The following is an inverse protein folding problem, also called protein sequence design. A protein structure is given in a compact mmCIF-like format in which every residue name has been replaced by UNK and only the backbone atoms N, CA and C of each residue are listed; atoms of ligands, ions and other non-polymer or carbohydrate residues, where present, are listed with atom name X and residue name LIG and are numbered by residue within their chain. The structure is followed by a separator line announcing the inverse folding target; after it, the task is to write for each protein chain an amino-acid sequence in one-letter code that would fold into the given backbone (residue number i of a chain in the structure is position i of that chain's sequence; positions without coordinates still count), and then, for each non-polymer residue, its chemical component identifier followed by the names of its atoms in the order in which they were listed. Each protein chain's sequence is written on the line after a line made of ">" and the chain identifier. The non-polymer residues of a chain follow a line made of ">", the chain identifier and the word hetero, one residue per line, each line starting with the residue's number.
data_IF_571000157427
#
_entry.id   IF_571000157427
#
_cell.length_a   1.000
_cell.length_b   1.000
_cell.length_c   1.000
_cell.angle_alpha   90.00
_cell.angle_beta   90.00
_cell.angle_gamma   90.00
#
_symmetry.space_group_name_H-M   'P 1'
#
loop_
_entity.id
_entity.type
_entity.pdbx_description
1 polymer ?
#
# COMPACT_ATOMS: atom_id res chain seq x y z
N UNK A 1 10.36 7.14 17.32
CA UNK A 1 8.73 7.36 17.09
C UNK A 1 8.04 6.15 18.34
N UNK A 2 7.14 6.46 18.58
CA UNK A 2 6.23 5.67 20.27
C UNK A 2 5.93 4.52 20.13
N UNK A 3 7.37 3.70 20.56
CA UNK A 3 6.93 1.84 19.99
C UNK A 3 5.71 1.23 20.78
N UNK A 4 5.26 1.81 21.24
CA UNK A 4 4.04 1.40 21.98
C UNK A 4 2.43 1.51 21.19
N UNK A 5 2.70 2.45 20.38
CA UNK A 5 1.80 2.75 18.99
C UNK A 5 1.54 1.52 18.52
N UNK A 6 3.01 1.23 17.80
CA UNK A 6 3.31 -0.14 16.74
C UNK A 6 2.99 -1.06 17.29
N UNK A 7 3.02 -1.69 19.00
CA UNK A 7 2.57 -2.89 19.73
C UNK A 7 1.11 -3.26 19.40
N UNK A 8 0.38 -1.54 19.48
CA UNK A 8 -1.42 -2.02 19.73
C UNK A 8 -1.42 -2.00 17.84
N UNK A 9 -0.67 -2.00 16.79
CA UNK A 9 -1.22 -1.90 15.92
C UNK A 9 -1.08 -3.70 15.36
N UNK A 10 -0.14 -4.65 15.65
CA UNK A 10 -0.31 -5.75 15.50
C UNK A 10 -1.04 -6.45 16.56
N UNK A 11 -1.66 -5.95 17.23
CA UNK A 11 -2.77 -6.28 18.31
C UNK A 11 -4.16 -6.17 18.38
N UNK A 12 -4.31 -5.10 17.98
CA UNK A 12 -5.32 -4.66 17.54
C UNK A 12 -6.51 -4.73 16.17
N UNK A 13 -7.35 -5.77 16.07
CA UNK A 13 -7.59 -5.95 14.89
C UNK A 13 -8.57 -4.39 14.36
N UNK A 14 -8.26 -4.45 12.54
CA UNK A 14 -8.60 -2.72 12.30
C UNK A 14 -8.50 -1.63 12.80
N UNK A 15 -6.93 -1.87 13.67
CA UNK A 15 -6.39 -0.93 13.83
C UNK A 15 -5.43 -0.52 13.07
N UNK A 16 -4.73 0.73 12.39
CA UNK A 16 -3.59 1.37 11.57
C UNK A 16 -3.02 2.30 12.29
N UNK A 17 -1.84 2.64 12.40
CA UNK A 17 -0.92 3.61 13.52
C UNK A 17 -0.25 4.10 12.48
N UNK A 18 -1.00 5.48 11.74
CA UNK A 18 -0.30 6.00 10.48
C UNK A 18 1.07 6.85 11.22
N UNK A 19 2.24 7.07 10.43
CA UNK A 19 2.82 7.73 10.67
C UNK A 19 2.90 8.75 9.42
N UNK A 20 3.68 9.94 9.06
CA UNK A 20 3.89 11.18 8.65
C UNK A 20 4.25 10.83 7.07
N UNK A 21 3.84 11.42 6.09
CA UNK A 21 4.22 10.88 4.76
C UNK A 21 5.58 10.77 4.40
N UNK A 22 6.54 11.42 5.05
CA UNK A 22 8.20 11.59 4.94
C UNK A 22 8.98 9.76 5.38
N UNK A 23 8.06 9.62 6.26
CA UNK A 23 8.77 8.32 7.03
C UNK A 23 7.94 7.36 6.21
N UNK A 24 6.61 7.10 6.41
CA UNK A 24 6.35 6.04 5.32
C UNK A 24 6.17 5.89 3.59
N UNK A 25 6.67 6.90 3.15
CA UNK A 25 7.71 6.66 1.95
C UNK A 25 8.71 6.44 2.19
N UNK A 26 9.19 6.55 2.93
CA UNK A 26 10.48 5.87 2.76
C UNK A 26 11.14 4.43 3.18
N UNK A 27 9.50 3.79 4.29
CA UNK A 27 9.45 2.40 4.45
C UNK A 27 8.83 1.69 3.37
N UNK A 28 8.27 2.52 2.21
CA UNK A 28 7.52 1.74 1.32
C UNK A 28 8.66 1.64 0.20
N UNK A 29 9.37 2.88 0.28
CA UNK A 29 10.68 2.83 -0.99
C UNK A 29 11.70 1.84 -0.99
N UNK A 30 12.06 1.69 0.41
CA UNK A 30 13.10 0.73 1.27
C UNK A 30 12.23 -0.96 0.83
N UNK A 31 10.92 -0.92 1.40
CA UNK A 31 10.63 -2.46 0.71
C UNK A 31 10.18 -2.45 -0.98
N UNK A 32 9.57 -1.85 -1.64
CA UNK A 32 9.12 -2.03 -2.87
C UNK A 32 10.14 -1.82 -3.89
N UNK A 33 10.99 -0.51 -3.68
CA UNK A 33 12.49 -0.35 -4.28
C UNK A 33 12.08 1.12 -4.65
N UNK A 34 13.17 1.99 -4.80
CA UNK A 34 13.55 3.50 -5.17
C UNK A 34 12.18 3.61 -6.10
N UNK A 35 11.88 3.12 -7.35
CA UNK A 35 11.08 3.44 -8.40
C UNK A 35 9.78 3.47 -8.27
N UNK A 36 9.28 3.00 -6.82
CA UNK A 36 7.55 2.26 -6.78
C UNK A 36 7.29 3.74 -6.91
N UNK A 37 6.02 3.90 -7.14
CA UNK A 37 5.48 4.57 -7.68
C UNK A 37 4.55 4.96 -6.40
N UNK A 38 4.78 6.32 -5.52
CA UNK A 38 4.13 6.33 -3.94
C UNK A 38 4.30 8.14 -4.43
N UNK A 39 3.08 8.51 -3.98
CA UNK A 39 2.63 10.50 -3.95
C UNK A 39 1.97 10.35 -2.70
N UNK A 40 1.65 11.74 -2.49
CA UNK A 40 1.03 12.05 -1.52
C UNK A 40 -0.88 12.15 -1.34
N UNK A 41 -1.53 11.59 -2.82
CA UNK A 41 -2.61 11.17 -2.89
C UNK A 41 -2.99 9.62 -2.63
N UNK A 42 -1.41 9.09 -2.68
CA UNK A 42 -1.33 7.21 -2.74
C UNK A 42 -1.55 7.44 -0.91
N UNK A 43 -1.03 8.09 -0.28
CA UNK A 43 -0.67 8.26 1.31
C UNK A 43 -2.23 8.46 2.04
N UNK A 44 -2.70 9.35 1.24
CA UNK A 44 -4.28 9.89 1.81
C UNK A 44 -5.02 8.72 1.82
N UNK A 45 -5.10 7.79 0.79
CA UNK A 45 -5.43 6.72 0.15
C UNK A 45 -5.31 5.68 1.23
N UNK A 46 -3.85 5.54 1.62
CA UNK A 46 -3.46 4.53 2.57
C UNK A 46 -4.04 4.81 3.96
N UNK A 47 -3.88 5.75 4.30
CA UNK A 47 -4.48 5.95 5.71
C UNK A 47 -5.74 6.03 6.01
N UNK A 48 -6.85 6.01 5.03
CA UNK A 48 -7.97 5.80 5.27
C UNK A 48 -8.34 4.49 5.10
N UNK A 49 -7.67 3.58 4.71
CA UNK A 49 -7.80 1.70 4.29
C UNK A 49 -6.83 1.29 4.89
N UNK A 50 -5.87 1.73 5.11
CA UNK A 50 -5.08 0.52 6.28
C UNK A 50 -5.53 -0.13 7.03
N UNK A 51 -6.42 0.35 7.73
CA UNK A 51 -7.42 -0.33 8.78
C UNK A 51 -8.42 -1.16 8.45
N UNK A 52 -8.93 -1.14 6.86
CA UNK A 52 -9.85 -2.09 6.48
C UNK A 52 -9.42 -2.61 5.57
N UNK A 53 -8.37 -2.74 4.74
CA UNK A 53 -7.78 -3.51 3.32
C UNK A 53 -6.62 -3.23 3.89
N UNK A 54 -6.19 -5.15 4.17
CA UNK A 54 -4.49 -5.29 4.72
C UNK A 54 -3.23 -5.11 3.03
N UNK A 55 -4.28 -4.58 2.23
CA UNK A 55 -3.23 -4.68 1.31
C UNK A 55 -2.41 -3.22 0.96
N UNK A 56 -3.14 -2.49 1.98
CA UNK A 56 -2.82 -0.83 1.87
C UNK A 56 -1.80 -0.95 3.22
N UNK A 57 -2.25 -1.63 4.39
CA UNK A 57 -1.61 -1.60 5.62
C UNK A 57 0.13 -2.36 5.32
N UNK A 58 -0.49 -3.85 4.69
CA UNK A 58 1.38 -4.38 4.37
C UNK A 58 2.18 -3.70 3.33
N UNK A 59 1.69 -2.03 2.38
CA UNK A 59 2.31 -2.00 1.88
C UNK A 59 4.04 -1.80 1.80
N UNK A 60 4.56 -1.31 3.35
CA UNK A 60 5.63 -0.95 3.93
C UNK A 60 6.46 -1.97 4.43
N UNK A 61 5.31 -3.28 4.22
CA UNK A 61 6.22 -4.61 5.06
C UNK A 61 6.53 -5.41 3.85
N UNK A 62 5.37 -5.42 2.87
CA UNK A 62 5.33 -6.73 1.78
C UNK A 62 5.12 -6.11 0.68
N UNK A 63 6.07 -6.61 -0.52
CA UNK A 63 6.13 -6.30 -1.91
C UNK A 63 5.24 -6.64 -2.61
N UNK A 64 4.16 -5.67 -3.60
CA UNK A 64 3.57 -5.62 -4.54
C UNK A 64 3.53 -6.65 -5.21
N UNK A 65 3.17 -7.98 -5.50
CA UNK A 65 3.21 -8.46 -6.46
C UNK A 65 2.36 -8.20 -7.95
N UNK A 66 3.46 -7.90 -8.88
CA UNK A 66 2.89 -7.44 -10.45
C UNK A 66 2.40 -8.25 -11.36
N UNK A 67 2.22 -9.55 -11.07
CA UNK A 67 1.62 -10.89 -11.54
C UNK A 67 0.37 -10.96 -11.88
N UNK A 68 -0.57 -10.19 -10.71
CA UNK A 68 -1.78 -10.01 -11.04
C UNK A 68 -2.11 -8.81 -11.87
N UNK A 69 -1.39 -8.08 -11.92
CA UNK A 69 -1.82 -6.93 -13.32
C UNK A 69 -1.38 -7.38 -14.71
N UNK A 70 -0.33 -8.53 -14.82
CA UNK A 70 0.21 -8.86 -16.20
C UNK A 70 -0.85 -9.73 -16.82
N UNK A 71 -1.72 -10.45 -15.75
CA UNK A 71 -2.51 -11.36 -16.18
C UNK A 71 -3.90 -10.45 -16.58
N UNK A 72 -4.19 -9.45 -16.01
CA UNK A 72 -5.35 -8.55 -16.39
C UNK A 72 -4.81 -7.35 -17.79
N UNK A 73 -3.92 -7.53 -18.17
CA UNK A 73 -3.30 -6.51 -19.29
C UNK A 73 -3.41 -7.52 -20.27
N UNK A 74 -3.45 -8.72 -20.45
CA UNK A 74 -3.63 -9.58 -21.59
C UNK A 74 -4.24 -10.20 -22.49
N UNK A 75 -5.65 -9.38 -21.05
CA UNK A 75 -7.52 -9.38 -21.48
C UNK A 75 -7.44 -7.85 -22.40
N UNK A 76 -6.93 -7.95 -23.97
CA UNK A 76 -7.48 -6.83 -24.75
C UNK A 76 -8.90 -7.49 -25.27
N UNK A 77 -10.28 -6.27 -24.73
CA UNK A 77 -11.30 -6.46 -24.92
C UNK A 77 -11.12 -5.77 -26.61
N UNK A 78 -11.33 -6.13 -27.51
CA UNK A 78 -11.29 -5.15 -28.61
C UNK A 78 -12.66 -4.04 -29.08
N UNK A 79 -13.09 -3.47 -28.54
CA UNK A 79 -13.86 -1.84 -28.69
C UNK A 79 -14.36 -1.67 -30.35
N UNK A 80 -13.64 -1.88 -31.25
CA UNK A 80 -13.97 -1.62 -32.49
C UNK A 80 -15.05 -1.99 -33.00
N UNK A 81 -15.62 -2.71 -32.48
CA UNK A 81 -17.29 -3.56 -32.98
C UNK A 81 -18.50 -2.94 -32.40
N UNK A 82 -18.25 -1.71 -32.20
CA UNK A 82 -19.86 -0.99 -31.64
C UNK A 82 -20.26 -0.19 -32.99
#
# INVERSE_FOLDING_TARGET
>A
AMSYLNDWDTTIPNLDVVDDYKNEKQEILKCQGKSFPFSYGDYVVKILMGGVDSWFDELDEKKVSTDAFEGARSGTTDYSKR
#
